data_IF_957196629361
#
_entry.id   IF_957196629361
#
_cell.length_a   1.000
_cell.length_b   1.000
_cell.length_c   1.000
_cell.angle_alpha   90.00
_cell.angle_beta   90.00
_cell.angle_gamma   90.00
#
_symmetry.space_group_name_H-M   'P 1'
#
loop_
_entity.id
_entity.type
_entity.pdbx_description
1 polymer ?
#
# COMPACT_ATOMS: atom_id res chain seq x y z
N UNK A 1 -2.16 -53.31 11.16
CA UNK A 1 -0.93 -52.97 10.93
C UNK A 1 -1.96 -51.42 10.34
N UNK A 2 -2.12 -50.15 10.82
CA UNK A 2 -3.19 -49.33 10.50
C UNK A 2 -2.76 -48.31 10.65
N UNK A 3 -1.84 -47.24 9.31
CA UNK A 3 -0.87 -46.08 9.23
C UNK A 3 -2.05 -44.86 9.52
N UNK A 4 -2.53 -44.22 10.43
CA UNK A 4 -3.67 -43.12 10.68
C UNK A 4 -2.64 -41.97 9.71
N UNK A 5 -3.31 -41.49 8.64
CA UNK A 5 -2.54 -40.32 8.10
C UNK A 5 -2.74 -38.97 8.68
N UNK A 6 -2.21 -38.32 9.75
CA UNK A 6 -2.34 -36.96 10.12
C UNK A 6 -2.49 -36.17 8.88
N UNK A 7 -3.48 -35.57 8.88
CA UNK A 7 -3.50 -34.26 7.62
C UNK A 7 -2.85 -33.25 8.10
N UNK A 8 -1.80 -32.56 7.49
CA UNK A 8 -1.45 -31.53 8.00
C UNK A 8 -2.32 -30.10 7.88
N UNK A 9 -3.03 -29.75 8.40
CA UNK A 9 -3.78 -28.26 8.04
C UNK A 9 -2.89 -27.13 7.96
N UNK A 10 -2.45 -27.01 6.95
CA UNK A 10 -1.70 -25.22 6.01
C UNK A 10 -2.83 -24.48 6.71
N UNK A 11 -2.05 -23.76 7.64
CA UNK A 11 -2.77 -22.20 7.93
C UNK A 11 -2.02 -21.55 7.05
N UNK A 12 -3.51 -21.03 5.77
CA UNK A 12 -3.24 -19.99 5.05
C UNK A 12 -2.47 -18.86 5.21
N UNK A 13 -1.45 -18.26 5.13
CA UNK A 13 -0.91 -16.99 5.35
C UNK A 13 -2.11 -16.21 4.38
N UNK A 14 -2.13 -14.92 5.89
CA UNK A 14 -3.42 -14.18 5.41
C UNK A 14 -2.82 -13.01 4.49
N UNK A 15 -3.42 -13.32 3.23
CA UNK A 15 -2.60 -11.99 2.04
C UNK A 15 -3.28 -10.89 2.36
N UNK A 16 -2.80 -9.88 2.75
CA UNK A 16 -3.40 -8.84 2.76
C UNK A 16 -3.67 -7.67 1.37
N UNK A 17 -4.65 -8.49 0.58
CA UNK A 17 -4.92 -8.05 -0.86
C UNK A 17 -5.70 -6.85 -0.48
N UNK A 18 -4.96 -5.49 -0.71
CA UNK A 18 -5.59 -3.83 -0.85
C UNK A 18 -6.23 -4.43 -2.31
N UNK A 19 -7.48 -4.68 -1.98
CA UNK A 19 -7.97 -4.66 -3.53
C UNK A 19 -8.92 -2.91 -3.66
N UNK A 20 -8.18 -2.50 -4.39
CA UNK A 20 -8.71 -1.02 -4.58
C UNK A 20 -9.52 -1.41 -5.41
N UNK A 21 -10.67 -1.66 -5.58
CA UNK A 21 -12.06 -1.83 -6.32
C UNK A 21 -12.34 -0.54 -6.67
N UNK A 22 -12.38 -0.09 -8.18
CA UNK A 22 -12.95 1.43 -8.66
C UNK A 22 -14.29 0.12 -8.77
N UNK A 23 -14.91 0.61 -8.00
CA UNK A 23 -16.85 0.11 -8.69
C UNK A 23 -17.28 1.35 -9.01
N UNK A 24 -17.68 1.17 -10.11
CA UNK A 24 -18.71 2.50 -11.05
C UNK A 24 -19.68 1.83 -10.50
N UNK A 25 -20.88 2.54 -9.89
CA UNK A 25 -21.83 2.67 -9.62
C UNK A 25 -22.42 1.50 -9.72
N UNK A 26 -23.01 1.70 -8.54
CA UNK A 26 -24.26 0.05 -8.33
C UNK A 26 -24.93 0.90 -7.28
N UNK A 27 -26.64 1.43 -7.26
CA UNK A 27 -27.25 1.16 -6.14
C UNK A 27 -27.46 -0.16 -5.19
N UNK A 28 -27.15 -0.32 -3.88
CA UNK A 28 -27.51 -1.83 -2.81
C UNK A 28 -28.38 -1.00 -2.09
N UNK A 29 -29.77 -1.45 -1.87
CA UNK A 29 -30.62 -0.94 -0.84
C UNK A 29 -30.18 -1.33 0.75
N UNK A 30 -30.55 -0.49 1.66
CA UNK A 30 -30.55 -0.52 3.18
C UNK A 30 -31.59 -1.76 3.25
N UNK A 31 -30.74 -2.52 4.49
CA UNK A 31 -31.35 -3.13 5.40
C UNK A 31 -30.90 -2.48 6.85
N UNK A 32 -32.05 -2.38 7.76
CA UNK A 32 -31.54 -1.24 8.85
C UNK A 32 -31.31 -2.26 10.08
N UNK A 33 -30.03 -1.80 10.36
CA UNK A 33 -29.90 -2.96 11.77
C UNK A 33 -28.99 -1.97 12.61
N UNK A 34 -30.15 -1.25 13.67
CA UNK A 34 -29.64 -0.51 15.06
C UNK A 34 -28.32 -0.59 15.46
N UNK A 35 -27.35 0.08 15.27
CA UNK A 35 -26.32 0.08 15.83
C UNK A 35 -25.92 0.80 17.40
N UNK A 36 -25.48 0.38 18.91
CA UNK A 36 -25.09 1.90 19.33
C UNK A 36 -24.38 3.13 19.06
N UNK A 37 -25.00 3.94 19.30
CA UNK A 37 -24.53 4.94 19.28
C UNK A 37 -22.81 5.45 19.85
N UNK A 38 -21.94 4.94 19.72
CA UNK A 38 -20.41 4.83 19.80
C UNK A 38 -19.60 4.62 18.63
N UNK A 39 -19.48 5.07 18.07
CA UNK A 39 -18.50 5.66 16.98
C UNK A 39 -18.76 6.42 15.83
N UNK A 40 -18.51 7.80 15.69
CA UNK A 40 -18.57 8.73 14.97
C UNK A 40 -17.06 8.06 13.79
N UNK A 41 -17.03 7.17 13.17
CA UNK A 41 -16.01 6.73 11.92
C UNK A 41 -16.47 7.94 11.01
N UNK A 42 -15.59 9.12 11.36
CA UNK A 42 -15.63 10.15 9.83
C UNK A 42 -15.46 9.42 8.65
N UNK A 43 -16.47 9.63 7.86
CA UNK A 43 -17.10 8.60 6.90
C UNK A 43 -15.94 9.51 5.92
N UNK A 44 -14.56 8.52 5.98
CA UNK A 44 -13.74 8.74 4.63
C UNK A 44 -14.43 9.38 3.24
N UNK A 45 -14.29 10.66 2.74
CA UNK A 45 -15.38 10.63 1.27
C UNK A 45 -14.43 10.16 0.27
N UNK A 46 -15.26 9.29 -0.57
CA UNK A 46 -14.64 8.17 -1.33
C UNK A 46 -13.70 9.29 -2.55
N UNK A 47 -12.37 8.44 -2.51
CA UNK A 47 -11.20 9.13 -3.26
C UNK A 47 -11.60 9.83 -4.45
N UNK A 48 -11.28 10.57 -5.08
CA UNK A 48 -11.83 11.72 -6.35
C UNK A 48 -10.13 11.45 -7.18
N UNK A 49 -10.29 10.74 -7.78
CA UNK A 49 -9.25 10.43 -9.08
C UNK A 49 -9.27 11.44 -9.71
N UNK A 50 -8.42 11.94 -10.62
CA UNK A 50 -8.03 12.44 -11.69
C UNK A 50 -8.52 11.42 -13.41
N UNK A 51 -8.89 12.53 -14.26
CA UNK A 51 -9.09 12.05 -15.55
C UNK A 51 -7.75 11.37 -16.01
N UNK A 52 -6.29 12.12 -16.11
CA UNK A 52 -5.26 11.56 -16.76
C UNK A 52 -4.45 11.18 -15.80
N UNK A 53 -5.08 10.39 -14.11
CA UNK A 53 -4.36 9.22 -13.81
C UNK A 53 -5.05 8.22 -14.07
N UNK A 54 -6.42 8.07 -13.60
CA UNK A 54 -7.30 7.30 -14.42
C UNK A 54 -7.01 6.70 -15.71
N UNK A 55 -6.42 7.00 -16.78
CA UNK A 55 -6.42 7.13 -18.15
C UNK A 55 -4.53 6.51 -18.03
N UNK A 56 -3.39 6.93 -17.33
CA UNK A 56 -2.31 6.47 -16.70
C UNK A 56 -2.39 5.07 -16.30
N UNK A 57 -3.41 4.97 -15.56
CA UNK A 57 -3.12 3.76 -14.41
C UNK A 57 -3.90 2.30 -14.73
N UNK A 58 -4.91 2.47 -15.61
CA UNK A 58 -5.88 1.55 -16.29
C UNK A 58 -4.66 0.30 -17.02
N UNK A 59 -3.92 0.81 -17.66
CA UNK A 59 -3.14 0.05 -18.52
C UNK A 59 -2.25 -0.79 -17.76
N UNK A 60 -1.58 -0.06 -16.73
CA UNK A 60 -0.94 -0.53 -15.71
C UNK A 60 -1.62 -1.73 -14.64
N UNK A 61 -2.52 -1.99 -14.45
CA UNK A 61 -3.52 -2.14 -13.51
C UNK A 61 -3.54 -3.52 -14.48
N UNK A 62 -3.95 -3.98 -16.04
CA UNK A 62 -4.20 -4.64 -16.57
C UNK A 62 -2.57 -5.70 -16.88
N UNK A 63 -1.77 -4.57 -17.00
CA UNK A 63 -0.08 -5.29 -16.98
C UNK A 63 0.28 -6.35 -15.87
N UNK A 64 -0.57 -5.41 -14.61
CA UNK A 64 0.01 -6.19 -13.26
C UNK A 64 -1.14 -7.16 -12.98
N UNK A 65 -2.20 -7.62 -13.74
CA UNK A 65 -3.07 -8.61 -13.51
C UNK A 65 -2.60 -9.92 -14.73
N UNK A 66 -1.69 -9.58 -15.68
CA UNK A 66 -1.12 -10.58 -16.42
C UNK A 66 -0.54 -11.59 -15.77
N UNK A 67 -0.29 -12.59 -16.56
CA UNK A 67 0.27 -14.00 -16.32
C UNK A 67 1.01 -14.66 -17.56
N UNK A 68 2.38 -14.12 -17.44
CA UNK A 68 3.22 -14.37 -16.31
C UNK A 68 2.85 -12.31 -16.56
N UNK A 69 3.21 -11.76 -15.33
CA UNK A 69 3.44 -10.59 -15.00
C UNK A 69 4.57 -9.95 -15.40
N UNK A 70 4.67 -8.85 -16.52
CA UNK A 70 5.89 -8.08 -17.13
C UNK A 70 6.46 -6.94 -15.69
N UNK A 71 7.23 -7.51 -14.90
CA UNK A 71 7.35 -6.13 -14.05
C UNK A 71 8.13 -5.12 -14.59
N UNK A 72 9.13 -5.39 -15.48
CA UNK A 72 10.18 -4.54 -16.41
C UNK A 72 9.17 -3.26 -17.31
N UNK A 73 8.29 -3.58 -18.01
CA UNK A 73 7.35 -2.94 -18.25
C UNK A 73 6.46 -2.34 -17.55
N UNK A 74 5.93 -2.75 -16.50
CA UNK A 74 5.38 -1.82 -15.46
C UNK A 74 6.19 -0.60 -14.85
N UNK A 75 7.35 -1.10 -14.33
CA UNK A 75 8.92 0.06 -13.90
C UNK A 75 8.84 0.80 -14.94
N UNK A 76 9.24 0.36 -16.13
CA UNK A 76 8.81 1.38 -17.49
C UNK A 76 8.32 2.74 -17.17
N UNK A 77 6.80 2.33 -17.09
CA UNK A 77 5.74 2.79 -16.95
C UNK A 77 5.70 3.98 -15.80
N UNK A 78 6.53 3.65 -14.77
CA UNK A 78 6.17 4.22 -13.19
C UNK A 78 6.31 5.58 -13.65
N UNK A 79 7.28 6.32 -14.22
CA UNK A 79 7.70 7.63 -14.51
C UNK A 79 6.22 8.77 -14.93
N UNK A 80 5.25 7.20 -16.37
CA UNK A 80 4.21 8.51 -16.28
C UNK A 80 2.98 7.93 -15.15
N UNK A 81 2.99 7.19 -14.56
CA UNK A 81 2.10 6.91 -13.66
C UNK A 81 2.09 8.41 -12.35
N UNK A 82 3.20 8.51 -12.08
CA UNK A 82 4.02 9.81 -10.92
C UNK A 82 3.32 10.97 -11.64
N UNK A 83 3.71 10.98 -13.04
CA UNK A 83 3.61 12.57 -13.36
C UNK A 83 1.73 12.98 -14.02
N UNK A 84 1.02 11.46 -13.95
CA UNK A 84 -0.62 11.80 -13.99
C UNK A 84 -0.97 11.76 -12.79
N UNK A 85 -0.47 11.95 -11.92
CA UNK A 85 -0.98 11.90 -10.34
C UNK A 85 -0.76 13.80 -9.94
N UNK A 86 -2.50 14.32 -9.96
CA UNK A 86 -2.66 15.60 -10.02
C UNK A 86 -2.91 16.02 -8.49
N UNK A 87 -3.62 14.85 -7.49
CA UNK A 87 -3.94 15.44 -6.53
C UNK A 87 -3.39 13.93 -5.25
N UNK A 88 -3.82 14.34 -3.68
CA UNK A 88 -3.60 13.39 -3.36
C UNK A 88 -3.92 11.93 -3.27
N UNK A 89 -5.03 12.07 -3.61
CA UNK A 89 -5.84 11.09 -4.06
C UNK A 89 -4.79 9.96 -4.57
N UNK A 90 -4.50 10.54 -5.99
CA UNK A 90 -4.22 9.80 -6.86
C UNK A 90 -2.68 9.73 -6.71
N UNK A 91 -1.82 10.25 -6.01
CA UNK A 91 -0.35 9.99 -5.38
C UNK A 91 -0.56 8.88 -4.39
N UNK A 92 -1.44 8.38 -3.55
CA UNK A 92 -1.66 7.66 -2.23
C UNK A 92 -1.87 6.18 -3.55
N UNK A 93 -2.82 6.78 -4.30
CA UNK A 93 -3.65 5.11 -5.35
C UNK A 93 -2.15 4.83 -5.79
N UNK A 94 -1.47 5.77 -6.75
CA UNK A 94 0.02 5.63 -7.40
C UNK A 94 0.93 4.82 -6.83
N UNK A 95 1.31 5.51 -5.91
CA UNK A 95 2.44 5.36 -4.79
C UNK A 95 1.69 3.29 -4.00
N UNK A 96 0.69 3.31 -3.53
CA UNK A 96 0.21 2.11 -3.47
C UNK A 96 0.41 1.08 -4.45
N UNK A 97 0.09 1.59 -5.64
CA UNK A 97 0.56 0.39 -7.03
C UNK A 97 1.69 -0.01 -6.92
N UNK A 98 2.96 1.32 -7.03
CA UNK A 98 4.21 1.23 -7.06
C UNK A 98 4.38 0.52 -6.09
N UNK A 99 4.23 0.41 -5.16
CA UNK A 99 4.87 -0.18 -3.64
C UNK A 99 4.84 -2.28 -4.15
N UNK A 100 3.15 -2.13 -4.18
CA UNK A 100 2.92 -3.51 -4.36
C UNK A 100 3.62 -3.89 -6.00
N UNK A 101 3.73 -3.80 -6.47
CA UNK A 101 3.97 -4.00 -7.43
C UNK A 101 6.19 -3.91 -7.82
N UNK A 102 6.04 -3.17 -7.40
CA UNK A 102 7.97 -3.46 -6.80
C UNK A 102 8.53 -4.61 -5.89
N UNK A 103 7.48 -4.73 -4.39
CA UNK A 103 7.98 -5.70 -3.71
C UNK A 103 7.64 -7.13 -4.22
N UNK A 104 6.83 -7.28 -5.18
CA UNK A 104 6.50 -8.67 -6.03
C UNK A 104 7.32 -8.98 -6.89
N UNK A 105 8.36 -7.69 -7.41
CA UNK A 105 9.96 -7.53 -8.21
C UNK A 105 10.54 -7.52 -7.68
N UNK A 106 10.80 -7.68 -6.22
CA UNK A 106 11.78 -7.88 -5.07
C UNK A 106 12.66 -6.01 -5.85
N UNK A 107 12.20 -5.45 -5.49
CA UNK A 107 12.77 -3.96 -6.44
C UNK A 107 12.87 -2.94 -4.98
N UNK A 108 13.24 -2.78 -4.32
CA UNK A 108 13.63 -2.34 -3.50
C UNK A 108 13.81 -0.94 -3.15
N UNK A 109 14.44 -0.34 -4.12
CA UNK A 109 14.65 1.38 -4.56
C UNK A 109 12.87 1.96 -4.96
N UNK A 110 12.72 0.75 -6.25
CA UNK A 110 11.06 1.52 -6.52
C UNK A 110 10.15 1.44 -5.64
N UNK A 111 10.02 0.16 -4.66
CA UNK A 111 9.36 -0.10 -3.44
C UNK A 111 9.01 1.30 -2.60
N UNK A 112 10.38 1.81 -2.28
CA UNK A 112 11.15 2.90 -1.46
C UNK A 112 9.84 4.43 -1.69
N UNK A 113 10.06 4.45 -3.33
CA UNK A 113 9.47 5.51 -4.30
C UNK A 113 7.99 5.33 -4.04
N UNK A 114 7.48 4.40 -3.95
CA UNK A 114 5.99 4.30 -3.55
C UNK A 114 5.58 4.13 -2.36
N UNK A 115 6.52 3.68 -1.84
CA UNK A 115 6.35 4.29 0.00
C UNK A 115 6.06 5.78 0.14
N UNK A 116 7.01 6.60 -0.30
CA UNK A 116 7.59 7.87 0.00
C UNK A 116 6.25 8.64 -0.76
N UNK A 117 5.82 8.33 -1.77
CA UNK A 117 4.63 8.77 -1.94
C UNK A 117 3.29 8.85 -1.30
N UNK A 118 3.00 7.69 -0.51
CA UNK A 118 2.14 7.30 0.20
C UNK A 118 1.81 8.02 1.38
N UNK A 119 3.39 8.59 1.99
CA UNK A 119 3.44 9.08 3.28
C UNK A 119 3.28 10.81 2.72
N UNK A 120 3.47 10.94 1.32
CA UNK A 120 3.70 12.35 0.61
C UNK A 120 2.24 12.95 0.78
N UNK A 121 1.28 11.78 0.09
CA UNK A 121 0.20 12.24 -0.17
C UNK A 121 -0.91 13.05 0.92
N UNK A 122 -0.26 12.66 2.27
CA UNK A 122 -1.08 13.15 3.32
C UNK A 122 -2.76 12.00 3.58
N UNK A 123 -2.60 10.86 2.63
CA UNK A 123 -3.42 10.03 2.96
C UNK A 123 -3.34 8.86 3.97
N UNK A 124 -2.53 8.96 4.13
CA UNK A 124 -2.01 7.55 5.24
C UNK A 124 -3.05 8.14 6.53
N UNK A 125 -3.96 7.04 6.67
CA UNK A 125 -4.56 7.02 8.10
C UNK A 125 -3.46 6.91 9.39
N UNK A 126 -3.99 8.13 10.35
CA UNK A 126 -2.66 8.20 11.34
C UNK A 126 -2.56 7.32 12.11
N UNK A 127 -3.24 6.24 12.53
CA UNK A 127 -3.27 4.97 13.04
C UNK A 127 -1.97 3.97 12.38
N UNK A 128 -1.69 4.54 11.10
CA UNK A 128 -1.07 3.56 10.31
C UNK A 128 0.83 4.51 9.39
N UNK A 129 0.80 5.96 10.22
CA UNK A 129 1.83 6.61 9.87
C UNK A 129 3.17 6.30 10.44
N UNK A 130 3.08 5.24 11.98
CA UNK A 130 4.00 4.39 12.74
C UNK A 130 4.75 3.77 11.46
N UNK A 131 3.44 2.65 10.83
CA UNK A 131 4.19 1.32 10.33
C UNK A 131 4.29 1.98 8.65
N UNK A 132 4.00 2.64 8.12
CA UNK A 132 4.75 3.34 6.86
C UNK A 132 5.64 4.03 7.26
N UNK A 133 6.03 4.42 7.66
CA UNK A 133 7.49 5.49 8.06
C UNK A 133 8.35 4.17 8.91
N UNK A 134 8.11 3.24 9.68
CA UNK A 134 8.75 2.00 9.38
C UNK A 134 9.56 1.57 8.22
N UNK A 135 8.30 0.94 7.28
CA UNK A 135 8.47 0.54 6.54
C UNK A 135 9.52 1.43 5.38
N UNK A 136 8.91 2.60 4.90
CA UNK A 136 10.48 3.62 3.99
C UNK A 136 11.63 3.52 4.97
N UNK A 137 11.63 3.41 6.58
CA UNK A 137 13.18 3.14 6.69
C UNK A 137 13.84 1.77 6.66
N UNK A 138 13.14 0.82 6.60
CA UNK A 138 13.51 -0.25 6.29
C UNK A 138 13.61 -0.28 4.64
N UNK A 139 13.28 -0.05 4.12
CA UNK A 139 13.82 0.06 2.51
C UNK A 139 14.82 0.95 1.98
N UNK A 140 14.78 1.96 3.01
CA UNK A 140 16.17 2.53 2.63
C UNK A 140 17.31 1.98 3.46
N UNK A 141 17.48 1.67 4.77
CA UNK A 141 18.46 0.66 5.31
C UNK A 141 18.46 -0.39 4.17
N UNK A 142 17.96 -0.75 4.12
CA UNK A 142 18.35 -2.27 2.92
C UNK A 142 19.09 -1.84 1.69
N UNK A 143 18.97 -0.34 1.33
CA UNK A 143 19.39 0.01 0.33
C UNK A 143 20.86 0.45 0.66
N UNK A 144 20.86 0.77 1.72
CA UNK A 144 22.11 1.11 2.17
C UNK A 144 22.10 2.93 2.50
N UNK A 145 21.02 2.90 2.24
CA UNK A 145 21.03 4.58 2.55
C UNK A 145 20.57 5.18 4.00
N UNK A 146 21.11 4.87 4.91
CA UNK A 146 21.05 5.28 5.93
C UNK A 146 20.99 6.62 5.95
N UNK A 147 21.12 7.56 5.75
CA UNK A 147 21.01 8.63 5.97
C UNK A 147 19.46 9.28 5.64
N UNK A 148 18.70 8.30 4.29
CA UNK A 148 17.10 8.50 4.43
C UNK A 148 17.03 7.76 5.02
N UNK A 149 17.00 6.34 5.61
CA UNK A 149 16.66 5.90 6.65
C UNK A 149 16.25 6.07 7.77
N UNK A 150 17.07 7.23 8.52
CA UNK A 150 17.07 7.49 10.32
C UNK A 150 16.24 8.46 10.03
N UNK A 151 15.70 9.21 9.35
CA UNK A 151 14.27 10.16 9.62
C UNK A 151 12.95 9.64 9.47
N UNK A 152 13.19 8.63 8.55
CA UNK A 152 11.55 7.38 8.91
C UNK A 152 11.88 6.80 9.97
N UNK A 153 12.37 6.33 10.49
CA UNK A 153 12.52 5.40 11.83
C UNK A 153 12.54 6.79 13.13
N UNK A 154 12.89 7.68 13.31
CA UNK A 154 12.49 8.75 14.00
C UNK A 154 11.03 8.99 13.82
N UNK A 155 10.60 8.97 12.64
CA UNK A 155 9.37 9.62 12.23
C UNK A 155 8.05 8.42 12.77
N UNK A 156 8.27 7.08 12.68
CA UNK A 156 7.91 5.93 12.94
C UNK A 156 7.83 6.03 14.66
N UNK A 157 8.71 6.08 15.47
CA UNK A 157 8.77 6.44 16.52
C UNK A 157 8.36 7.35 17.41
N UNK A 158 8.05 8.46 16.58
CA UNK A 158 7.23 9.86 16.93
C UNK A 158 5.96 9.02 16.88
N UNK A 159 5.37 8.84 15.73
CA UNK A 159 4.00 7.90 15.65
C UNK A 159 3.91 7.10 16.64
N UNK A 160 4.03 6.53 17.18
CA UNK A 160 3.86 5.32 18.60
C UNK A 160 3.81 4.32 17.89
N UNK A 161 4.59 3.70 16.76
CA UNK A 161 5.18 2.38 16.12
C UNK A 161 5.53 1.63 17.56
N UNK A 162 5.29 0.53 17.54
CA UNK A 162 5.91 -0.11 19.00
C UNK A 162 5.83 -1.90 18.34
N UNK A 163 5.65 -2.46 17.34
CA UNK A 163 5.86 -3.81 16.95
C UNK A 163 7.02 -4.56 17.05
N UNK A 164 8.10 -3.08 16.13
CA UNK A 164 9.25 -3.14 16.35
C UNK A 164 10.26 -1.99 17.19
N UNK A 165 11.08 -1.78 17.66
CA UNK A 165 11.78 -0.69 17.78
C UNK A 165 12.88 0.21 16.94
N UNK A 166 11.87 1.06 16.31
CA UNK A 166 12.87 1.68 15.23
C UNK A 166 14.00 1.96 15.14
N UNK A 167 14.37 2.48 16.54
CA UNK A 167 15.44 3.31 16.65
C UNK A 167 16.83 2.16 17.08
N UNK A 168 16.62 0.79 16.90
CA UNK A 168 17.74 -0.16 16.62
C UNK A 168 18.46 0.52 15.59
N UNK A 169 17.48 0.85 14.91
CA UNK A 169 18.37 1.21 13.07
C UNK A 169 18.94 2.65 13.21
N UNK A 170 19.29 3.25 14.24
CA UNK A 170 19.49 5.20 14.06
C UNK A 170 20.66 5.11 15.04
#
# INVERSE_FOLDING_TARGET
MIFTRLARKNNAASTLALAVSIAAGGMVAASAFEAPAFAQKEKKSQPKYSKAFIEAYKPLETMASAEPVDYASIKAAVPGLVAAAENNDDRFAAGSFIYATAVKAEDQPTALQGMEMMLQSGNVPAENLGQYNFVAGQLAYAANDYAKARPYFEAAAEAGYTERDPLIFV
#
